data_IF_545114625488
#
_entry.id   IF_545114625488
#
_cell.length_a   1.000
_cell.length_b   1.000
_cell.length_c   1.000
_cell.angle_alpha   90.00
_cell.angle_beta   90.00
_cell.angle_gamma   90.00
#
_symmetry.space_group_name_H-M   'P 1'
#
loop_
_entity.id
_entity.type
_entity.pdbx_description
1 polymer ?
#
# COMPACT_ATOMS: atom_id res chain seq x y z
N UNK A 1 -4.28 3.41 -18.85
CA UNK A 1 -5.18 4.48 -18.49
C UNK A 1 -5.53 4.93 -17.24
N UNK A 2 -4.88 4.28 -16.17
CA UNK A 2 -4.58 4.43 -14.67
C UNK A 2 -3.72 6.06 -14.74
N UNK A 3 -3.85 6.74 -13.74
CA UNK A 3 -3.47 8.44 -13.78
C UNK A 3 -2.26 8.28 -13.21
N UNK A 4 -1.06 8.63 -14.36
CA UNK A 4 0.75 8.69 -13.84
C UNK A 4 1.10 7.48 -14.01
N UNK A 5 2.24 7.26 -13.49
CA UNK A 5 3.16 6.47 -13.28
C UNK A 5 3.85 5.77 -12.36
N UNK A 6 5.15 5.32 -12.14
CA UNK A 6 6.02 4.81 -11.44
C UNK A 6 6.56 6.20 -10.97
N UNK A 7 6.33 5.94 -9.22
CA UNK A 7 7.08 7.40 -8.53
C UNK A 7 6.25 8.53 -8.34
N UNK A 8 4.58 8.28 -8.54
CA UNK A 8 3.66 8.81 -8.13
C UNK A 8 2.57 8.22 -7.06
N UNK A 9 1.78 8.96 -6.34
CA UNK A 9 0.40 8.16 -5.52
C UNK A 9 -0.80 7.48 -5.97
N UNK A 10 -0.55 7.77 -7.47
CA UNK A 10 -1.84 7.46 -8.18
C UNK A 10 -1.72 6.01 -8.73
N UNK A 11 -2.91 5.42 -9.18
CA UNK A 11 -2.64 3.97 -9.40
C UNK A 11 -2.15 3.76 -10.38
N UNK A 12 -1.95 4.61 -11.60
CA UNK A 12 -0.90 4.19 -12.36
C UNK A 12 0.33 3.71 -12.39
N UNK A 13 1.24 3.83 -10.60
CA UNK A 13 2.02 3.74 -10.45
C UNK A 13 2.06 2.27 -9.53
N UNK A 14 0.90 2.17 -8.94
CA UNK A 14 0.54 0.68 -8.21
C UNK A 14 0.20 -0.23 -8.51
N UNK A 15 -0.92 -0.16 -9.51
CA UNK A 15 -1.64 -0.92 -10.44
C UNK A 15 -0.57 -1.51 -11.69
N UNK A 16 -0.91 -2.94 -11.27
CA UNK A 16 -0.29 -3.60 -11.83
C UNK A 16 -1.21 -4.91 -12.73
N UNK A 17 -0.82 -5.61 -14.07
CA UNK A 17 -1.23 -6.52 -14.49
C UNK A 17 -1.26 -7.84 -13.54
N UNK A 18 -1.87 -8.50 -13.37
CA UNK A 18 -1.37 -10.15 -12.21
C UNK A 18 -2.58 -11.35 -13.07
N UNK A 19 -1.53 -12.14 -13.65
CA UNK A 19 -2.76 -13.26 -13.99
C UNK A 19 -1.61 -14.67 -12.72
N UNK A 20 -2.76 -15.24 -12.72
CA UNK A 20 -2.47 -16.39 -11.96
C UNK A 20 -3.07 -17.44 -12.23
N UNK A 21 -2.11 -18.91 -12.73
CA UNK A 21 -2.76 -19.79 -13.24
C UNK A 21 -2.21 -21.47 -12.55
N UNK A 22 -3.42 -21.87 -11.80
CA UNK A 22 -3.49 -22.97 -11.11
C UNK A 22 -4.37 -24.35 -11.67
N UNK A 23 -3.84 -25.00 -12.65
CA UNK A 23 -4.63 -25.94 -13.00
C UNK A 23 -5.62 -26.85 -12.44
N UNK A 24 -6.35 -27.39 -12.21
CA UNK A 24 -7.57 -28.01 -11.70
C UNK A 24 -8.38 -27.30 -10.42
N UNK A 25 -7.50 -25.76 -10.20
CA UNK A 25 -7.79 -25.48 -8.45
C UNK A 25 -8.78 -24.24 -8.96
N UNK A 26 -7.77 -23.36 -10.13
CA UNK A 26 -8.73 -22.00 -10.40
C UNK A 26 -9.00 -22.16 -12.01
N UNK A 27 -10.79 -21.77 -11.80
CA UNK A 27 -11.45 -22.18 -13.14
C UNK A 27 -10.34 -21.24 -14.40
N UNK A 28 -10.15 -21.44 -15.40
CA UNK A 28 -9.48 -21.14 -16.63
C UNK A 28 -10.58 -19.51 -17.23
N UNK A 29 -10.46 -18.14 -17.26
CA UNK A 29 -10.97 -17.08 -17.83
C UNK A 29 -11.75 -16.56 -16.44
N UNK A 30 -11.34 -17.29 -14.94
CA UNK A 30 -12.12 -16.54 -14.42
C UNK A 30 -11.33 -14.56 -14.24
N UNK A 31 -12.13 -13.66 -13.48
CA UNK A 31 -11.81 -12.24 -13.72
C UNK A 31 -12.14 -12.15 -12.32
N UNK A 32 -10.76 -11.65 -11.51
CA UNK A 32 -11.08 -11.08 -10.01
C UNK A 32 -11.00 -9.93 -9.88
N UNK A 33 -11.95 -8.61 -9.19
CA UNK A 33 -11.94 -7.37 -9.04
C UNK A 33 -11.19 -6.86 -7.55
N UNK A 34 -11.04 -8.12 -6.82
CA UNK A 34 -10.61 -7.97 -5.40
C UNK A 34 -9.19 -7.42 -5.33
N UNK A 35 -8.66 -6.86 -3.97
CA UNK A 35 -7.75 -6.69 -3.67
C UNK A 35 -6.47 -7.12 -3.43
N UNK A 36 -5.68 -7.21 -4.40
CA UNK A 36 -4.27 -8.22 -3.87
C UNK A 36 -2.79 -7.16 -3.95
N UNK A 37 -2.23 -7.46 -2.98
CA UNK A 37 -1.08 -6.89 -2.54
C UNK A 37 0.03 -7.43 -3.01
N UNK A 38 1.44 -7.41 -3.47
CA UNK A 38 2.52 -8.20 -3.88
C UNK A 38 3.07 -9.19 -2.81
N UNK A 39 3.32 -8.27 -1.66
CA UNK A 39 3.43 -9.35 -0.25
C UNK A 39 1.88 -10.04 -0.04
N UNK A 40 1.13 -10.36 -0.02
CA UNK A 40 0.19 -11.17 -0.20
C UNK A 40 0.50 -12.57 -0.85
N UNK A 41 1.71 -12.96 -1.78
CA UNK A 41 2.39 -14.25 -2.59
C UNK A 41 2.88 -14.96 -1.30
N UNK A 42 3.76 -14.15 0.00
CA UNK A 42 4.48 -14.83 0.68
C UNK A 42 3.30 -15.50 1.61
N UNK A 43 2.57 -15.48 2.20
CA UNK A 43 1.44 -16.55 2.53
C UNK A 43 0.50 -17.43 2.02
N UNK A 44 0.43 -16.75 0.75
CA UNK A 44 -0.34 -17.43 -0.02
C UNK A 44 0.15 -18.54 -0.28
N UNK A 45 1.79 -19.31 -0.71
CA UNK A 45 2.50 -19.62 -1.36
C UNK A 45 3.00 -20.65 0.05
N UNK A 46 2.71 -19.97 1.15
CA UNK A 46 3.05 -21.02 2.25
C UNK A 46 2.53 -21.82 2.86
N UNK A 47 0.66 -21.35 2.58
CA UNK A 47 -0.31 -21.96 2.73
C UNK A 47 -0.04 -22.84 1.89
N UNK A 48 -0.03 -22.92 0.59
CA UNK A 48 -0.07 -23.52 -0.71
C UNK A 48 1.16 -24.92 -0.39
N UNK A 49 2.52 -24.38 0.71
CA UNK A 49 3.24 -25.45 0.99
C UNK A 49 2.78 -26.00 2.60
N UNK A 50 1.71 -25.83 2.74
CA UNK A 50 1.30 -26.55 4.34
C UNK A 50 1.16 -25.70 5.36
N UNK A 51 2.32 -24.38 5.46
CA UNK A 51 2.23 -23.76 6.91
C UNK A 51 0.98 -22.52 6.55
N UNK A 52 0.07 -22.68 7.51
CA UNK A 52 -1.46 -21.65 7.52
C UNK A 52 -0.80 -20.50 8.70
N UNK A 53 0.15 -20.61 9.15
CA UNK A 53 0.12 -19.69 10.46
C UNK A 53 1.39 -18.93 10.52
N UNK A 54 2.03 -18.30 9.47
CA UNK A 54 3.35 -17.86 9.56
C UNK A 54 3.46 -16.39 9.91
N UNK A 55 2.30 -15.80 8.84
CA UNK A 55 2.02 -14.78 10.03
C UNK A 55 2.17 -14.54 10.96
N UNK A 56 1.46 -15.33 12.18
CA UNK A 56 1.41 -14.96 13.55
C UNK A 56 2.89 -16.02 13.65
N UNK A 57 3.51 -16.74 13.41
CA UNK A 57 4.80 -17.48 13.75
C UNK A 57 5.80 -16.12 13.82
N UNK A 58 5.53 -15.61 12.67
CA UNK A 58 6.85 -14.02 12.11
C UNK A 58 6.84 -13.19 13.50
N UNK A 59 5.33 -12.95 14.03
CA UNK A 59 5.16 -11.97 15.18
C UNK A 59 5.70 -12.59 16.46
N UNK A 60 5.74 -13.27 16.77
CA UNK A 60 6.47 -14.65 17.68
C UNK A 60 8.14 -14.67 18.03
N UNK A 61 8.32 -15.26 15.98
CA UNK A 61 9.95 -15.08 16.33
C UNK A 61 10.16 -16.46 15.77
N UNK A 62 10.77 -16.84 14.15
CA UNK A 62 10.71 -18.10 13.56
C UNK A 62 12.17 -18.00 12.99
N UNK A 63 12.89 -19.03 13.29
CA UNK A 63 13.91 -19.61 12.40
C UNK A 63 13.68 -19.92 11.14
N UNK A 64 14.67 -19.52 10.57
CA UNK A 64 14.66 -19.90 8.60
C UNK A 64 15.95 -19.53 8.22
N UNK A 65 16.59 -20.46 7.40
CA UNK A 65 18.09 -20.40 6.76
C UNK A 65 18.63 -19.54 7.73
N UNK A 66 19.12 -19.98 8.82
CA UNK A 66 20.31 -19.80 9.94
C UNK A 66 19.97 -18.59 10.26
N UNK A 67 18.80 -17.84 10.23
CA UNK A 67 18.49 -16.12 10.57
C UNK A 67 17.56 -16.53 11.83
N UNK A 68 16.98 -15.81 12.59
CA UNK A 68 16.05 -15.75 13.56
C UNK A 68 15.33 -14.25 12.88
N UNK A 69 13.83 -14.61 12.15
CA UNK A 69 12.89 -13.22 11.90
C UNK A 69 12.17 -13.61 12.76
N UNK A 70 11.82 -12.31 13.09
CA UNK A 70 10.35 -11.28 14.03
C UNK A 70 10.27 -10.42 13.40
N UNK A 71 8.72 -10.62 12.66
CA UNK A 71 8.66 -9.21 11.68
C UNK A 71 7.29 -9.29 11.86
N UNK A 72 6.21 -8.25 11.74
CA UNK A 72 5.20 -7.81 11.16
C UNK A 72 4.98 -7.84 9.83
N UNK A 73 4.41 -8.98 8.86
CA UNK A 73 4.23 -9.06 7.74
C UNK A 73 2.68 -8.44 7.58
N UNK A 74 2.59 -8.22 6.23
CA UNK A 74 1.20 -8.01 5.99
C UNK A 74 0.18 -8.48 5.59
N UNK A 75 1.07 -9.38 4.86
CA UNK A 75 0.33 -10.14 3.63
C UNK A 75 -0.54 -11.05 4.26
N UNK A 76 -1.94 -11.49 3.22
CA UNK A 76 -2.78 -12.65 3.71
C UNK A 76 -2.93 -13.30 2.74
N UNK A 77 -3.40 -14.66 3.19
CA UNK A 77 -3.37 -15.64 2.10
C UNK A 77 -4.76 -15.62 1.29
N UNK A 78 -4.27 -14.92 -0.09
CA UNK A 78 -5.53 -14.90 -1.30
C UNK A 78 -5.90 -16.69 -1.61
N UNK A 79 -5.26 -18.23 -1.07
CA UNK A 79 -5.50 -19.54 -1.67
C UNK A 79 -7.39 -19.42 -1.63
N UNK A 80 -7.42 -19.19 -0.34
CA UNK A 80 -8.79 -19.47 -0.19
C UNK A 80 -9.94 -19.33 -1.36
N UNK A 81 -9.51 -17.61 -1.79
CA UNK A 81 -10.20 -17.30 -3.11
C UNK A 81 -9.56 -17.07 -3.87
N UNK A 82 -8.47 -17.72 -4.36
CA UNK A 82 -7.82 -18.34 -5.94
C UNK A 82 -8.89 -19.68 -6.03
N UNK A 83 -8.53 -20.48 -4.90
CA UNK A 83 -9.33 -22.42 -5.47
C UNK A 83 -11.07 -22.11 -4.53
N UNK A 84 -11.64 -21.10 -4.97
CA UNK A 84 -12.98 -20.89 -4.75
C UNK A 84 -13.62 -21.35 -3.74
N UNK A 85 -13.07 -21.40 -2.01
CA UNK A 85 -13.20 -21.69 -1.61
C UNK A 85 -14.09 -20.55 -0.18
N UNK A 86 -13.25 -19.29 -0.79
CA UNK A 86 -13.93 -18.00 -0.62
C UNK A 86 -14.54 -17.04 -1.51
N UNK A 87 -15.76 -16.39 -1.37
CA UNK A 87 -15.98 -15.63 -2.60
C UNK A 87 -15.40 -14.23 -2.63
N UNK A 88 -15.05 -13.69 -1.42
CA UNK A 88 -14.58 -12.67 -1.45
C UNK A 88 -12.44 -12.47 -1.50
N UNK A 89 -11.94 -11.79 -1.77
CA UNK A 89 -10.26 -11.76 -1.03
C UNK A 89 -10.60 -11.26 0.45
N UNK A 90 -9.74 -11.62 1.46
CA UNK A 90 -9.54 -11.48 2.65
C UNK A 90 -8.52 -10.13 2.89
N UNK A 91 -8.32 -9.73 1.83
CA UNK A 91 -7.48 -8.36 1.85
C UNK A 91 -8.61 -6.92 1.23
N UNK A 92 -8.77 -6.45 2.49
CA UNK A 92 -9.74 -4.92 1.95
C UNK A 92 -9.01 -3.80 2.32
N UNK A 93 -8.01 -3.68 2.60
CA UNK A 93 -7.27 -2.57 2.87
C UNK A 93 -5.97 -2.72 1.94
N UNK A 94 -4.93 -1.57 1.73
CA UNK A 94 -4.06 -0.81 1.23
C UNK A 94 -3.60 0.34 1.43
N UNK A 95 -2.25 0.39 2.31
CA UNK A 95 -1.48 1.52 2.29
C UNK A 95 -0.45 2.12 1.47
N UNK A 96 -0.78 3.00 0.53
CA UNK A 96 0.51 3.54 -0.48
C UNK A 96 1.64 4.18 0.19
N UNK A 97 2.70 3.52 -0.13
CA UNK A 97 4.02 4.32 0.95
C UNK A 97 5.43 4.72 -0.40
N UNK A 98 5.78 5.40 -0.49
CA UNK A 98 6.75 5.99 -1.19
C UNK A 98 8.03 5.18 -0.79
N UNK A 99 9.06 5.69 -2.08
CA UNK A 99 10.08 4.80 -1.69
C UNK A 99 11.45 5.47 -1.11
N UNK A 100 11.04 6.54 -0.38
CA UNK A 100 11.28 7.47 0.85
C UNK A 100 10.43 6.99 1.86
N UNK A 101 9.70 5.94 1.96
CA UNK A 101 8.63 5.92 3.43
C UNK A 101 7.36 6.85 3.58
N UNK A 102 7.53 7.87 2.84
CA UNK A 102 6.08 8.54 3.14
C UNK A 102 4.68 7.95 2.88
N UNK A 103 3.64 7.90 4.01
CA UNK A 103 2.47 7.63 4.04
C UNK A 103 1.84 8.44 3.34
N UNK A 104 1.74 7.68 1.41
CA UNK A 104 0.58 8.79 0.09
C UNK A 104 -0.44 8.60 0.64
N UNK A 105 -0.77 7.37 1.19
CA UNK A 105 -2.53 7.54 0.95
C UNK A 105 -2.97 6.07 1.52
N UNK A 106 -3.88 5.59 1.74
CA UNK A 106 -4.95 4.42 1.85
C UNK A 106 -6.26 4.19 1.18
N UNK A 107 -6.22 2.68 0.66
CA UNK A 107 -6.90 2.49 -0.05
C UNK A 107 -8.21 1.48 0.95
N UNK A 108 -9.52 1.55 1.20
CA UNK A 108 -10.60 0.35 1.97
C UNK A 108 -11.79 0.08 1.00
N UNK A 109 -11.38 -0.69 0.56
CA UNK A 109 -12.68 -2.02 -0.46
C UNK A 109 -12.16 -0.68 -1.97
N UNK A 110 -13.45 -0.22 -2.30
CA UNK A 110 -13.69 0.69 -3.07
C UNK A 110 -12.53 2.23 -2.74
N UNK A 111 -13.27 2.46 -1.80
CA UNK A 111 -12.36 4.06 -1.38
C UNK A 111 -10.74 4.17 -0.93
N UNK A 112 -10.51 5.30 -2.07
CA UNK A 112 -9.10 5.73 -1.79
C UNK A 112 -8.99 7.32 -1.39
N UNK A 113 -8.18 7.65 0.00
CA UNK A 113 -7.82 8.48 0.66
C UNK A 113 -6.27 8.81 0.33
N UNK A 114 -6.35 9.91 -0.61
CA UNK A 114 -4.69 10.42 -0.61
C UNK A 114 -4.53 11.36 0.30
N UNK A 115 -2.99 11.55 0.90
CA UNK A 115 -2.69 12.49 1.77
C UNK A 115 -1.46 13.33 1.17
N UNK A 116 -0.62 12.52 0.64
CA UNK A 116 0.27 13.30 -0.01
C UNK A 116 -0.25 13.04 -1.87
N UNK A 117 -0.07 14.18 -2.70
CA UNK A 117 -0.11 13.86 -4.13
C UNK A 117 1.50 14.50 -5.14
N UNK A 118 2.09 13.57 -5.76
CA UNK A 118 2.49 14.11 -6.84
C UNK A 118 1.99 14.83 -7.29
N UNK A 119 2.17 16.06 -8.11
CA UNK A 119 1.78 17.14 -8.96
C UNK A 119 2.67 17.31 -10.02
N UNK A 120 3.64 16.85 -9.90
CA UNK A 120 5.02 17.29 -11.34
C UNK A 120 3.98 15.82 -11.82
N UNK A 121 3.55 15.71 -13.38
CA UNK A 121 3.76 14.66 -14.24
C UNK A 121 4.65 14.29 -15.40
N UNK A 122 4.65 13.03 -15.75
CA UNK A 122 5.65 12.59 -17.12
C UNK A 122 7.43 12.58 -16.96
N UNK A 123 8.03 13.24 -17.06
CA UNK A 123 9.06 13.12 -17.35
C UNK A 123 10.15 12.81 -15.98
N UNK A 124 11.33 12.76 -16.26
CA UNK A 124 12.26 12.35 -14.87
C UNK A 124 12.03 13.76 -14.26
N UNK A 125 11.74 14.97 -14.43
CA UNK A 125 11.20 15.97 -13.48
C UNK A 125 10.51 15.48 -12.17
N UNK A 126 9.84 14.26 -12.34
CA UNK A 126 9.01 13.79 -11.43
C UNK A 126 9.43 13.27 -10.33
N UNK A 127 10.74 12.75 -10.50
CA UNK A 127 11.64 12.24 -9.35
C UNK A 127 12.75 12.97 -8.95
N UNK A 128 12.32 14.00 -9.44
CA UNK A 128 13.45 15.40 -8.55
C UNK A 128 11.85 16.57 -7.89
N UNK A 129 10.42 16.34 -7.86
CA UNK A 129 9.61 16.68 -7.37
C UNK A 129 9.26 16.46 -6.10
N UNK A 130 9.20 17.14 -5.37
CA UNK A 130 8.70 16.23 -3.81
C UNK A 130 7.44 16.17 -3.58
N UNK A 131 6.54 15.27 -2.67
CA UNK A 131 5.19 14.55 -2.60
C UNK A 131 4.56 15.80 -1.83
N UNK A 132 3.80 16.45 -2.38
CA UNK A 132 3.07 17.98 -1.75
C UNK A 132 1.66 17.12 -0.94
N UNK A 133 2.03 17.42 0.33
CA UNK A 133 1.03 17.14 1.43
C UNK A 133 0.10 18.15 1.01
N UNK A 134 -1.16 17.26 1.47
CA UNK A 134 -2.50 17.80 1.42
C UNK A 134 -2.96 18.89 2.88
N UNK A 135 -3.77 19.62 2.87
CA UNK A 135 -4.14 19.91 4.35
C UNK A 135 -6.20 19.63 3.90
N UNK A 136 -6.38 19.29 2.70
CA UNK A 136 -7.26 18.71 2.59
C UNK A 136 -7.11 16.98 1.64
N UNK A 137 -7.46 15.82 2.02
CA UNK A 137 -6.92 14.75 1.79
C UNK A 137 -8.19 14.90 0.44
N UNK A 138 -7.49 14.13 -0.75
CA UNK A 138 -8.62 13.72 -2.04
C UNK A 138 -8.96 12.23 -1.38
N UNK A 139 -10.18 11.83 -2.15
CA UNK A 139 -10.83 11.29 -1.62
C UNK A 139 -11.84 10.69 -3.06
N UNK A 140 -11.66 9.56 -3.70
CA UNK A 140 -11.74 8.71 -4.60
C UNK A 140 -12.35 7.31 -4.56
N UNK A 141 -13.92 7.32 -5.27
CA UNK A 141 -13.77 6.45 -5.09
C UNK A 141 -13.42 4.90 -6.69
N UNK A 142 -12.64 4.08 -6.54
CA UNK A 142 -12.04 3.56 -7.31
C UNK A 142 -12.72 2.48 -8.78
N UNK A 143 -14.00 2.19 -8.06
CA UNK A 143 -14.61 0.86 -8.97
C UNK A 143 -15.70 2.72 -9.57
N UNK A 144 -16.39 3.96 -9.86
CA UNK A 144 -16.72 5.15 -10.63
C UNK A 144 -15.89 5.72 -11.01
N UNK A 145 -14.86 5.79 -10.65
CA UNK A 145 -13.62 6.94 -11.11
C UNK A 145 -11.98 6.08 -10.59
N UNK A 146 -12.13 4.91 -11.53
CA UNK A 146 -11.08 3.95 -11.10
C UNK A 146 -9.75 4.81 -11.90
N UNK A 147 -9.78 5.65 -12.79
CA UNK A 147 -8.59 6.64 -13.19
C UNK A 147 -8.48 7.93 -12.36
N UNK A 148 -9.18 8.00 -11.18
CA UNK A 148 -8.61 9.61 -10.33
C UNK A 148 -8.98 10.43 -10.92
N UNK A 149 -9.95 10.93 -11.98
CA UNK A 149 -9.99 11.82 -12.22
C UNK A 149 -10.87 13.09 -12.09
N UNK A 150 -11.81 12.72 -11.09
CA UNK A 150 -12.96 13.05 -10.87
C UNK A 150 -12.64 14.72 -9.88
N UNK A 151 -11.64 15.20 -9.62
CA UNK A 151 -11.09 16.27 -8.99
C UNK A 151 -10.64 17.32 -10.11
N UNK A 152 -10.35 17.01 -11.29
CA UNK A 152 -9.59 17.60 -12.58
C UNK A 152 -11.11 17.95 -13.51
N UNK A 153 -11.98 16.73 -13.65
CA UNK A 153 -13.48 16.42 -15.20
C UNK A 153 -14.37 17.21 -14.44
N UNK A 154 -14.68 16.75 -13.32
CA UNK A 154 -16.03 16.77 -12.37
C UNK A 154 -16.37 18.01 -11.60
N UNK A 155 -17.29 19.06 -12.38
CA UNK A 155 -18.13 20.03 -11.57
C UNK A 155 -18.68 19.80 -10.37
N UNK A 156 -18.97 18.75 -10.10
CA UNK A 156 -19.75 18.21 -8.90
C UNK A 156 -19.09 17.38 -7.77
N UNK A 157 -17.44 17.41 -8.01
CA UNK A 157 -16.68 16.70 -7.00
C UNK A 157 -16.81 16.83 -6.01
N UNK A 158 -16.02 18.26 -5.58
CA UNK A 158 -16.69 18.93 -4.18
C UNK A 158 -17.79 19.08 -3.15
N UNK A 159 -19.11 18.76 -3.49
CA UNK A 159 -20.28 18.31 -3.40
C UNK A 159 -20.45 17.06 -2.86
N UNK A 160 -20.10 16.14 -3.81
CA UNK A 160 -19.77 14.89 -3.67
C UNK A 160 -18.98 14.43 -2.54
N UNK A 161 -17.85 15.24 -2.55
CA UNK A 161 -16.96 15.50 -1.39
C UNK A 161 -16.94 15.67 0.07
N UNK A 162 -17.65 16.92 0.17
CA UNK A 162 -17.99 17.03 1.50
C UNK A 162 -19.65 15.95 2.05
N UNK A 163 -20.07 15.75 1.06
CA UNK A 163 -21.08 14.62 1.83
C UNK A 163 -20.05 13.14 2.39
N UNK A 164 -19.00 12.73 1.55
CA UNK A 164 -18.23 12.08 1.86
C UNK A 164 -17.41 12.12 2.62
N UNK A 165 -17.03 13.57 3.68
CA UNK A 165 -15.69 13.70 4.25
C UNK A 165 -15.27 12.58 5.38
N UNK A 166 -16.27 12.36 6.40
CA UNK A 166 -16.50 11.26 7.02
C UNK A 166 -15.64 9.77 6.76
N UNK A 167 -15.28 9.83 5.80
CA UNK A 167 -14.33 8.87 5.03
C UNK A 167 -12.95 8.98 5.27
N UNK A 168 -12.77 9.87 5.53
CA UNK A 168 -11.38 10.85 5.92
C UNK A 168 -10.67 10.37 6.86
N UNK A 169 -11.86 11.15 7.93
CA UNK A 169 -11.89 9.95 9.47
C UNK A 169 -11.46 8.56 9.92
N UNK A 170 -12.32 7.47 8.74
CA UNK A 170 -12.35 6.17 9.11
C UNK A 170 -11.04 5.85 8.27
N UNK A 171 -10.26 6.41 7.22
CA UNK A 171 -9.37 6.37 6.31
C UNK A 171 -7.90 6.43 8.15
N UNK A 172 -7.91 7.55 8.27
CA UNK A 172 -7.05 7.84 9.42
C UNK A 172 -6.85 7.39 10.42
N UNK A 173 -8.26 6.39 11.11
CA UNK A 173 -8.35 5.72 12.53
C UNK A 173 -7.20 4.33 11.85
N UNK A 174 -7.65 3.91 10.66
CA UNK A 174 -7.38 2.92 10.16
C UNK A 174 -5.35 3.18 9.77
N UNK A 175 -5.44 4.17 8.97
CA UNK A 175 -3.68 4.13 8.89
C UNK A 175 -2.95 4.21 10.23
N UNK A 176 -3.88 5.35 11.84
CA UNK A 176 -3.18 5.02 13.47
C UNK A 176 -2.90 3.59 13.70
N UNK A 177 -4.23 2.67 12.97
CA UNK A 177 -3.95 1.07 13.82
C UNK A 177 -2.54 0.74 13.20
N UNK A 178 -2.44 0.84 11.65
CA UNK A 178 -1.36 0.60 10.80
C UNK A 178 0.57 0.93 11.49
N UNK A 179 0.63 2.15 11.73
CA UNK A 179 1.00 2.97 12.42
C UNK A 179 1.41 2.37 13.79
N UNK A 180 0.40 2.11 14.51
CA UNK A 180 0.73 1.54 15.96
C UNK A 180 1.79 0.16 15.95
N UNK A 181 1.53 -0.59 14.80
CA UNK A 181 2.31 -1.57 14.53
C UNK A 181 3.79 -1.28 14.85
N UNK A 182 4.33 -0.31 14.26
CA UNK A 182 5.66 -0.16 14.48
C UNK A 182 6.33 0.03 15.94
N UNK A 183 5.25 0.45 16.59
CA UNK A 183 5.76 -0.11 18.70
C UNK A 183 6.57 -0.92 18.61
N UNK A 184 6.17 -2.11 18.14
CA UNK A 184 6.34 -2.80 18.26
C UNK A 184 7.14 -3.87 17.89
N UNK A 185 6.92 -3.51 16.04
CA UNK A 185 7.39 -3.83 15.01
C UNK A 185 8.05 -2.63 14.20
N UNK A 186 9.63 -2.44 14.51
CA UNK A 186 10.33 -0.94 14.07
C UNK A 186 10.48 -1.37 12.36
N UNK A 187 10.73 -0.34 11.59
CA UNK A 187 11.10 -0.05 10.49
C UNK A 187 12.33 -0.67 10.39
N UNK A 188 12.66 -2.24 9.84
CA UNK A 188 13.85 -2.98 9.74
C UNK A 188 15.16 -2.14 9.19
N UNK A 189 14.94 -1.14 7.82
CA UNK A 189 15.55 -0.40 6.82
C UNK A 189 15.29 0.87 6.92
N UNK A 190 15.93 1.69 6.98
CA UNK A 190 16.01 2.70 6.26
C UNK A 190 15.54 3.08 5.31
N UNK A 191 14.59 4.10 4.46
CA UNK A 191 14.44 4.31 3.09
C UNK A 191 16.06 5.04 2.65
N UNK A 192 16.24 4.85 1.32
CA UNK A 192 17.37 5.62 0.89
C UNK A 192 17.38 6.71 0.35
N UNK A 193 17.39 7.76 0.65
CA UNK A 193 17.40 9.38 0.03
C UNK A 193 18.74 9.89 -0.83
N UNK A 194 18.47 10.70 -1.36
CA UNK A 194 19.19 11.25 -2.51
C UNK A 194 19.29 12.40 -1.84
N UNK A 195 18.71 13.01 -0.92
CA UNK A 195 18.77 14.25 -0.53
C UNK A 195 19.71 14.72 0.58
N UNK A 196 20.44 15.62 0.86
CA UNK A 196 21.45 15.71 2.10
C UNK A 196 21.20 15.40 3.61
N UNK A 197 20.13 15.14 3.94
CA UNK A 197 19.69 15.19 4.78
C UNK A 197 20.12 13.72 5.79
N UNK A 198 20.35 12.97 5.24
CA UNK A 198 20.53 11.27 6.05
C UNK A 198 22.58 12.43 6.31
N UNK A 199 23.13 12.87 5.09
CA UNK A 199 24.82 13.49 5.80
C UNK A 199 24.32 14.17 6.58
N UNK A 200 23.58 15.38 7.18
CA UNK A 200 22.97 15.65 7.78
C UNK A 200 22.54 15.49 9.27
N UNK A 201 21.37 14.43 9.45
CA UNK A 201 21.50 14.04 10.82
C UNK A 201 22.91 12.70 11.24
N UNK A 202 23.18 12.09 10.11
CA UNK A 202 24.42 11.33 10.82
C UNK A 202 25.49 12.18 11.23
N UNK A 203 25.87 13.50 10.76
CA UNK A 203 26.54 15.04 11.47
C UNK A 203 26.31 15.31 13.13
N UNK A 204 24.50 15.56 12.73
CA UNK A 204 24.32 16.27 13.98
C UNK A 204 24.42 15.08 14.98
N UNK A 205 23.92 13.66 14.40
CA UNK A 205 24.34 12.72 15.78
C UNK A 205 25.77 12.39 16.62
N UNK A 206 26.68 12.66 15.51
CA UNK A 206 28.05 12.94 15.74
C UNK A 206 28.65 14.04 16.78
N UNK A 207 27.94 15.44 16.19
CA UNK A 207 28.04 16.43 17.66
C UNK A 207 27.35 16.18 18.64
N UNK A 208 25.98 15.65 18.58
CA UNK A 208 25.17 15.22 19.74
C UNK A 208 25.58 13.81 20.97
N UNK A 209 26.46 13.32 20.17
CA UNK A 209 27.03 12.14 20.57
C UNK A 209 28.48 12.42 21.84
N UNK A 210 29.07 13.98 21.58
CA UNK A 210 30.22 14.45 22.46
C UNK A 210 29.61 15.47 23.60
#
# INVERSE_FOLDING_TARGET
>A
PFRSEKDTNWEGAFRIPLVVRYPGKIKPGTISNDIVQHHDWLPTFLELAGNKTVVEDLKKGVKAIGRTYKNHIDGVSLLPRLTGKAEKSPRNLFVYISDDGDMLGIRYDNWKVTFMEQRCKGTMQLWGEPFTAMRIPKIYNLRTDPYEFADVTSNTYWDWYINHVYIVYGAIALLTKFNETFINFPKIQKPNTFTADQAIEKLQDAVASK
#
